data_IF_361798551404
#
_entry.id   IF_361798551404
#
_cell.length_a   1.000
_cell.length_b   1.000
_cell.length_c   1.000
_cell.angle_alpha   90.00
_cell.angle_beta   90.00
_cell.angle_gamma   90.00
#
_symmetry.space_group_name_H-M   'P 1'
#
loop_
_entity.id
_entity.type
_entity.pdbx_description
1 polymer ?
#
# COMPACT_ATOMS: atom_id res chain seq x y z
N UNK A 1 47.62 32.58 1.06
CA UNK A 1 47.50 34.28 0.75
C UNK A 1 46.47 35.03 -0.25
N UNK A 2 45.75 35.41 0.43
CA UNK A 2 46.06 37.17 0.01
C UNK A 2 45.20 37.76 -1.64
N UNK A 3 43.99 38.63 -1.70
CA UNK A 3 43.20 39.32 -1.12
C UNK A 3 42.20 39.81 -2.47
N UNK A 4 40.97 40.07 -2.19
CA UNK A 4 40.02 40.87 -2.07
C UNK A 4 39.87 41.95 -2.79
N UNK A 5 38.91 43.10 -2.68
CA UNK A 5 37.26 42.18 -2.98
C UNK A 5 37.03 43.78 -3.66
N UNK A 6 35.63 43.86 -3.99
CA UNK A 6 34.66 44.67 -4.65
C UNK A 6 33.04 44.32 -4.13
N UNK A 7 32.43 44.92 -2.91
CA UNK A 7 31.79 46.15 -2.18
C UNK A 7 31.05 46.39 -3.25
N UNK A 8 29.16 46.44 -3.19
CA UNK A 8 28.55 47.21 -2.86
C UNK A 8 27.42 46.50 -2.45
N UNK A 9 26.94 47.35 -1.07
CA UNK A 9 26.01 47.82 -0.65
C UNK A 9 24.77 47.76 -0.70
N UNK A 10 24.31 47.78 0.66
CA UNK A 10 23.16 48.22 1.21
C UNK A 10 22.15 48.80 0.30
N UNK A 11 21.10 48.17 -0.04
CA UNK A 11 20.12 48.95 0.71
C UNK A 11 18.61 48.59 1.22
N UNK A 12 18.63 48.85 2.22
CA UNK A 12 17.48 48.94 3.04
C UNK A 12 16.72 49.87 2.80
N UNK A 13 15.60 49.56 2.29
CA UNK A 13 14.34 50.48 1.87
C UNK A 13 12.97 50.11 3.01
N UNK A 14 12.76 50.29 4.21
CA UNK A 14 11.96 50.53 4.97
C UNK A 14 10.94 51.96 4.56
N UNK A 15 9.98 51.36 3.88
CA UNK A 15 8.70 52.24 3.79
C UNK A 15 7.76 52.17 4.24
N UNK A 16 7.21 53.35 4.93
CA UNK A 16 6.22 52.97 6.40
C UNK A 16 4.74 53.40 5.17
N UNK A 17 3.98 52.48 4.90
CA UNK A 17 2.45 52.96 4.43
C UNK A 17 1.74 52.43 5.54
N UNK A 18 0.85 53.35 6.85
CA UNK A 18 0.25 53.34 7.81
C UNK A 18 -1.36 53.05 6.72
N UNK A 19 -1.95 52.02 7.51
CA UNK A 19 -3.06 51.40 7.56
C UNK A 19 -3.46 51.62 9.06
N UNK A 20 -4.42 52.55 9.59
CA UNK A 20 -4.81 52.85 11.31
C UNK A 20 -5.85 51.67 11.13
N UNK A 21 -5.55 51.15 12.38
CA UNK A 21 -7.20 50.71 13.39
C UNK A 21 -8.29 50.61 13.10
N UNK A 22 -8.47 49.51 13.18
CA UNK A 22 -9.97 49.08 14.24
C UNK A 22 -10.53 47.80 14.31
N UNK A 23 -10.34 47.27 15.00
CA UNK A 23 -10.79 45.64 14.77
C UNK A 23 -10.22 44.76 16.05
N UNK A 24 -10.16 45.19 17.23
CA UNK A 24 -10.39 44.59 18.65
C UNK A 24 -11.16 43.76 18.41
N UNK A 25 -11.22 42.79 19.58
CA UNK A 25 -11.71 41.87 19.98
C UNK A 25 -11.83 40.27 19.04
N UNK A 26 -11.03 39.44 19.27
CA UNK A 26 -11.51 38.18 19.88
C UNK A 26 -10.36 37.47 20.00
N UNK A 27 -9.89 37.49 21.35
CA UNK A 27 -9.21 36.72 22.30
C UNK A 27 -9.65 35.08 22.53
N UNK A 28 -9.20 34.04 20.80
CA UNK A 28 -10.49 33.14 21.32
C UNK A 28 -8.60 32.03 22.15
N UNK A 29 -9.17 31.18 22.71
CA UNK A 29 -7.75 30.54 23.30
C UNK A 29 -7.02 29.70 22.35
N UNK A 30 -5.58 30.01 22.26
CA UNK A 30 -4.50 29.08 21.46
C UNK A 30 -4.92 27.59 22.24
N UNK A 31 -5.63 26.69 21.89
CA UNK A 31 -5.54 25.07 22.06
C UNK A 31 -4.42 24.69 21.61
N UNK A 32 -3.31 24.50 22.53
CA UNK A 32 -1.90 23.22 22.39
C UNK A 32 -2.15 22.62 21.26
N UNK A 33 -2.08 22.48 19.87
CA UNK A 33 -2.09 21.49 19.15
C UNK A 33 -0.96 20.28 19.68
N UNK A 34 -1.23 19.20 19.77
CA UNK A 34 -0.80 18.11 20.65
C UNK A 34 0.94 18.11 19.71
N UNK A 35 1.61 17.66 20.89
CA UNK A 35 2.76 16.92 20.26
C UNK A 35 2.53 15.86 19.00
N UNK A 36 2.73 16.06 17.68
CA UNK A 36 2.57 15.08 16.97
C UNK A 36 3.92 14.00 17.29
N UNK A 37 2.85 13.08 17.79
CA UNK A 37 3.99 11.36 17.89
C UNK A 37 5.16 11.74 16.91
N UNK A 38 6.53 11.35 18.05
CA UNK A 38 7.30 10.74 17.40
C UNK A 38 7.04 9.72 16.91
N UNK A 39 7.44 9.59 15.18
CA UNK A 39 7.55 8.39 15.12
C UNK A 39 8.59 8.04 15.24
N UNK A 40 8.02 6.32 15.27
CA UNK A 40 8.81 5.09 15.70
C UNK A 40 9.73 5.08 14.87
N UNK A 41 10.62 5.65 14.36
CA UNK A 41 11.24 5.31 12.88
C UNK A 41 12.59 4.47 13.65
N UNK A 42 12.26 2.93 13.80
CA UNK A 42 13.37 1.98 14.02
C UNK A 42 12.86 0.69 14.81
N UNK A 43 11.39 0.34 15.08
CA UNK A 43 10.51 -1.03 15.55
C UNK A 43 10.97 -2.02 14.23
N UNK A 44 11.06 -2.82 14.04
CA UNK A 44 10.77 -4.04 12.97
C UNK A 44 8.93 -4.40 13.13
N UNK A 45 8.55 -4.02 11.98
CA UNK A 45 7.20 -4.35 11.65
C UNK A 45 6.87 -5.51 11.81
N UNK A 46 5.80 -6.20 12.63
CA UNK A 46 5.56 -7.43 13.17
C UNK A 46 4.27 -7.75 11.98
N UNK A 47 4.91 -8.62 11.09
CA UNK A 47 3.61 -9.33 10.13
C UNK A 47 2.79 -10.42 10.86
N UNK A 48 1.57 -10.06 11.37
CA UNK A 48 0.88 -11.45 11.49
C UNK A 48 0.27 -11.82 10.65
N UNK A 49 -0.18 -12.94 10.72
CA UNK A 49 -0.63 -13.51 9.68
C UNK A 49 -1.55 -15.19 9.66
N UNK A 50 -2.69 -15.60 9.11
CA UNK A 50 -3.31 -16.47 9.59
C UNK A 50 -3.27 -17.68 8.80
N UNK A 51 -2.23 -18.43 9.14
CA UNK A 51 -1.75 -19.64 8.40
C UNK A 51 -2.53 -21.11 8.55
N UNK A 52 -3.35 -20.94 10.01
CA UNK A 52 -3.22 -22.26 10.16
C UNK A 52 -4.98 -22.18 10.97
N UNK A 53 -5.46 -21.47 10.61
CA UNK A 53 -6.69 -20.56 11.50
C UNK A 53 -6.15 -20.10 12.66
N UNK A 54 -5.12 -19.61 12.96
CA UNK A 54 -4.21 -18.96 13.93
C UNK A 54 -4.01 -18.08 13.46
N UNK A 55 -3.75 -16.72 14.35
CA UNK A 55 -2.87 -15.52 14.25
C UNK A 55 -1.64 -15.93 14.87
N UNK A 56 -0.52 -16.13 13.37
CA UNK A 56 1.06 -15.85 14.29
C UNK A 56 1.40 -15.28 13.70
N UNK A 57 3.35 -14.86 13.84
CA UNK A 57 4.22 -14.11 12.89
C UNK A 57 4.57 -14.40 11.82
N UNK A 58 4.80 -13.96 10.90
CA UNK A 58 5.10 -14.67 9.90
C UNK A 58 6.97 -15.33 9.58
N UNK A 59 7.59 -15.06 10.87
CA UNK A 59 8.65 -15.48 11.21
C UNK A 59 8.65 -16.92 11.92
N UNK A 60 7.36 -17.03 12.54
CA UNK A 60 7.26 -17.97 12.97
C UNK A 60 6.80 -19.29 12.93
N UNK A 61 6.18 -18.90 11.59
CA UNK A 61 5.31 -19.76 10.64
C UNK A 61 5.68 -21.22 9.92
N UNK A 62 5.52 -22.30 9.96
CA UNK A 62 6.27 -23.68 9.29
C UNK A 62 5.85 -23.57 7.90
N UNK A 63 5.19 -22.44 7.18
CA UNK A 63 4.85 -22.74 5.72
C UNK A 63 5.35 -21.22 5.52
N UNK A 64 5.34 -21.52 3.93
CA UNK A 64 6.06 -20.45 3.17
C UNK A 64 5.20 -20.01 2.61
N UNK A 65 5.13 -18.21 3.29
CA UNK A 65 3.98 -17.17 3.05
C UNK A 65 4.92 -16.25 2.56
N UNK A 66 3.96 -15.76 1.81
CA UNK A 66 4.60 -13.76 1.20
C UNK A 66 3.01 -13.43 1.49
N UNK A 67 3.69 -12.33 2.66
CA UNK A 67 2.82 -11.73 2.90
C UNK A 67 2.69 -9.82 1.96
N UNK A 68 1.84 -9.60 1.17
CA UNK A 68 2.31 -8.05 0.86
C UNK A 68 1.32 -6.99 1.79
N UNK A 69 1.73 -5.88 1.69
CA UNK A 69 0.62 -5.03 2.52
C UNK A 69 0.09 -4.10 1.21
N UNK A 70 -0.83 -3.31 1.94
CA UNK A 70 -1.29 -2.02 1.36
C UNK A 70 -0.10 -0.69 0.55
N UNK A 71 0.82 -0.37 2.13
CA UNK A 71 2.07 0.54 1.38
C UNK A 71 2.81 -0.07 0.14
N UNK A 72 3.05 -1.78 -0.24
CA UNK A 72 3.72 -2.24 -1.13
C UNK A 72 2.98 -2.51 -2.51
N UNK A 73 1.63 -2.59 -2.37
CA UNK A 73 0.52 -2.19 -3.61
C UNK A 73 0.70 -0.87 -4.11
N UNK A 74 0.70 0.06 -2.99
CA UNK A 74 0.79 1.44 -3.64
C UNK A 74 1.90 2.10 -3.97
N UNK A 75 3.05 1.54 -3.48
CA UNK A 75 4.32 2.17 -4.60
C UNK A 75 4.72 1.28 -5.04
N UNK A 76 4.46 0.02 -5.66
CA UNK A 76 4.33 -0.49 -7.19
C UNK A 76 2.84 -0.47 -8.11
N UNK A 77 1.92 0.79 -7.56
CA UNK A 77 0.57 1.18 -8.34
C UNK A 77 -0.16 -0.03 -8.73
N UNK A 78 -0.14 -1.25 -8.18
CA UNK A 78 -1.02 -2.81 -8.61
C UNK A 78 -2.43 -2.21 -8.86
N UNK A 79 -3.08 -2.47 -9.57
CA UNK A 79 -4.18 -2.70 -9.98
C UNK A 79 -5.32 -3.67 -10.17
N UNK A 80 -4.61 -4.73 -10.31
CA UNK A 80 -5.47 -6.13 -10.32
C UNK A 80 -4.50 -6.63 -9.26
N UNK A 81 -5.57 -7.74 -8.71
CA UNK A 81 -5.27 -8.76 -7.93
C UNK A 81 -3.82 -9.99 -8.19
N UNK A 82 -4.21 -9.93 -9.78
CA UNK A 82 -2.80 -11.23 -10.31
C UNK A 82 -1.60 -10.42 -10.50
N UNK A 83 -1.12 -8.52 -10.13
CA UNK A 83 -0.17 -8.07 -10.69
C UNK A 83 0.69 -8.53 -9.08
N UNK A 84 0.04 -8.75 -8.09
CA UNK A 84 0.52 -9.23 -7.24
C UNK A 84 1.88 -10.88 -7.38
N UNK A 85 1.19 -11.29 -7.86
CA UNK A 85 2.16 -12.87 -8.65
C UNK A 85 3.68 -12.20 -9.11
N UNK A 86 3.68 -10.70 -9.29
CA UNK A 86 4.93 -10.31 -10.04
C UNK A 86 5.81 -10.06 -8.69
N UNK A 87 5.49 -10.45 -7.24
CA UNK A 87 6.51 -10.27 -6.46
C UNK A 87 6.57 -11.40 -5.92
N UNK A 88 5.81 -12.71 -5.79
CA UNK A 88 6.01 -13.68 -5.46
C UNK A 88 6.71 -14.53 -6.08
N UNK A 89 7.65 -15.36 -5.08
CA UNK A 89 8.33 -16.53 -5.99
C UNK A 89 7.74 -17.64 -6.18
N UNK A 90 7.85 -18.51 -7.36
CA UNK A 90 7.42 -19.59 -7.75
C UNK A 90 5.75 -19.25 -8.06
N UNK A 91 4.77 -18.21 -7.88
CA UNK A 91 3.68 -18.19 -8.48
C UNK A 91 3.72 -17.20 -9.26
N UNK A 92 3.02 -17.97 -10.26
CA UNK A 92 2.26 -17.00 -11.29
C UNK A 92 0.89 -16.58 -11.24
N UNK A 93 0.59 -15.77 -11.96
CA UNK A 93 -0.82 -15.03 -12.02
C UNK A 93 -1.33 -14.59 -13.20
N UNK A 94 -2.52 -15.21 -14.26
CA UNK A 94 -2.38 -14.19 -15.26
C UNK A 94 -3.94 -14.35 -15.09
N UNK A 95 -4.22 -12.71 -16.09
CA UNK A 95 -5.52 -12.64 -16.21
C UNK A 95 -5.76 -13.72 -17.47
N UNK A 96 -7.17 -14.09 -17.77
CA UNK A 96 -7.86 -15.57 -18.44
C UNK A 96 -8.80 -14.63 -18.73
N UNK A 97 -9.23 -14.75 -20.32
CA UNK A 97 -10.38 -14.36 -20.46
C UNK A 97 -11.20 -15.29 -20.36
N UNK A 98 -12.23 -15.00 -20.12
CA UNK A 98 -13.47 -16.24 -19.74
C UNK A 98 -14.57 -15.39 -20.20
N UNK A 99 -15.59 -16.20 -20.74
CA UNK A 99 -16.46 -15.95 -21.42
C UNK A 99 -18.12 -14.90 -20.61
N UNK A 100 -17.71 -15.38 -19.16
CA UNK A 100 -18.30 -15.14 -18.08
C UNK A 100 -18.00 -13.95 -17.33
N UNK A 101 -16.64 -13.37 -17.24
CA UNK A 101 -16.39 -12.53 -16.23
C UNK A 101 -14.79 -12.40 -16.87
N UNK A 102 -14.23 -11.16 -15.89
CA UNK A 102 -12.58 -10.91 -15.39
C UNK A 102 -12.49 -12.67 -14.40
N UNK A 103 -11.56 -13.38 -15.14
CA UNK A 103 -10.89 -14.38 -14.54
C UNK A 103 -9.33 -14.54 -14.14
N UNK A 104 -8.91 -14.97 -13.00
CA UNK A 104 -7.52 -15.00 -12.91
C UNK A 104 -7.11 -16.44 -13.02
N UNK A 105 -6.16 -16.75 -13.51
CA UNK A 105 -5.26 -18.23 -13.76
C UNK A 105 -3.96 -17.68 -12.86
N UNK A 106 -4.21 -19.02 -11.73
CA UNK A 106 -2.93 -19.15 -10.77
C UNK A 106 -2.24 -20.16 -10.85
N UNK A 107 -1.32 -20.00 -10.61
CA UNK A 107 -0.06 -21.47 -10.54
C UNK A 107 1.28 -21.01 -9.41
N UNK A 108 0.81 -22.05 -8.51
CA UNK A 108 2.24 -21.86 -7.54
C UNK A 108 2.73 -23.47 -7.75
N UNK A 109 4.15 -23.37 -7.55
CA UNK A 109 4.79 -24.19 -8.06
C UNK A 109 4.47 -25.46 -8.93
N UNK A 110 4.16 -24.52 -9.83
CA UNK A 110 3.88 -25.28 -11.19
C UNK A 110 2.35 -26.09 -11.13
N UNK A 111 1.99 -26.23 -9.94
CA UNK A 111 0.32 -26.76 -9.51
C UNK A 111 -0.87 -25.53 -9.98
N UNK A 112 -1.68 -25.83 -11.07
CA UNK A 112 -2.83 -24.34 -10.72
C UNK A 112 -3.76 -24.90 -12.01
N UNK A 113 -4.82 -24.24 -12.64
CA UNK A 113 -5.63 -24.85 -13.76
C UNK A 113 -5.71 -23.44 -14.42
N UNK A 114 -6.24 -23.80 -16.34
CA UNK A 114 -6.15 -23.15 -16.96
C UNK A 114 -7.23 -22.93 -17.22
N UNK A 115 -8.41 -23.95 -17.20
CA UNK A 115 -9.84 -24.16 -17.58
C UNK A 115 -10.75 -23.38 -16.76
N UNK A 116 -11.56 -22.72 -17.19
CA UNK A 116 -12.58 -22.48 -16.15
C UNK A 116 -13.50 -23.18 -16.29
N UNK A 117 -13.74 -24.42 -16.61
CA UNK A 117 -14.95 -25.30 -16.74
C UNK A 117 -15.52 -25.45 -14.95
N UNK A 118 -16.41 -25.23 -15.32
CA UNK A 118 -17.75 -25.35 -13.63
C UNK A 118 -17.13 -27.18 -12.82
N UNK A 119 -17.05 -27.79 -13.84
CA UNK A 119 -17.16 -29.33 -13.32
C UNK A 119 -16.06 -29.27 -12.94
N UNK A 120 -15.20 -28.83 -12.71
CA UNK A 120 -13.51 -28.59 -12.45
C UNK A 120 -13.28 -27.83 -11.01
N UNK A 121 -12.47 -28.29 -10.15
CA UNK A 121 -11.86 -27.47 -8.96
C UNK A 121 -10.73 -26.84 -9.17
N UNK A 122 -10.46 -25.21 -9.46
CA UNK A 122 -8.87 -24.93 -9.50
C UNK A 122 -7.93 -25.91 -8.20
N UNK A 123 -7.04 -25.90 -9.23
CA UNK A 123 -5.81 -26.75 -8.03
C UNK A 123 -5.11 -25.64 -7.32
N UNK A 124 -5.37 -24.40 -7.40
CA UNK A 124 -4.87 -23.37 -6.60
C UNK A 124 -6.49 -22.59 -5.87
N UNK A 125 -6.44 -22.54 -4.63
CA UNK A 125 -7.68 -22.10 -4.13
C UNK A 125 -7.25 -20.64 -3.52
N UNK A 126 -8.50 -19.69 -3.73
CA UNK A 126 -8.79 -17.96 -3.38
C UNK A 126 -9.52 -17.75 -2.72
N UNK A 127 -8.92 -17.00 -1.90
CA UNK A 127 -9.91 -16.51 -0.26
C UNK A 127 -10.21 -15.36 -0.28
N UNK A 128 -11.11 -14.92 -0.38
CA UNK A 128 -11.92 -13.53 0.23
C UNK A 128 -12.03 -13.41 1.53
N UNK A 129 -11.35 -12.70 2.33
CA UNK A 129 -11.79 -12.52 3.96
C UNK A 129 -12.43 -13.76 4.71
N UNK A 130 -11.62 -14.96 4.01
CA UNK A 130 -11.72 -16.06 4.65
C UNK A 130 -12.83 -17.23 4.19
N UNK A 131 -13.50 -16.91 2.90
CA UNK A 131 -14.36 -17.05 2.37
C UNK A 131 -13.65 -17.55 1.10
N UNK A 132 -13.75 -18.97 0.57
CA UNK A 132 -13.32 -19.98 -0.59
C UNK A 132 -13.84 -19.40 -1.64
N UNK A 133 -13.46 -19.17 -2.63
CA UNK A 133 -13.82 -18.72 -4.17
C UNK A 133 -13.82 -20.50 -5.23
N UNK A 134 -14.79 -20.85 -5.06
CA UNK A 134 -14.62 -22.53 -5.72
C UNK A 134 -14.61 -22.09 -7.56
N UNK A 135 -14.13 -21.01 -7.81
CA UNK A 135 -14.84 -21.20 -9.67
C UNK A 135 -13.79 -19.76 -9.61
N UNK A 136 -12.81 -20.03 -10.62
CA UNK A 136 -11.79 -18.77 -11.07
C UNK A 136 -12.41 -18.24 -11.52
N UNK A 137 -13.65 -18.00 -12.18
CA UNK A 137 -14.30 -16.31 -12.26
C UNK A 137 -14.82 -15.93 -11.44
N UNK A 138 -14.51 -14.54 -11.21
CA UNK A 138 -14.42 -13.10 -10.36
C UNK A 138 -13.41 -13.14 -9.19
N UNK A 139 -12.06 -14.20 -9.49
CA UNK A 139 -11.35 -13.77 -8.74
C UNK A 139 -9.80 -13.05 -9.16
N UNK A 140 -10.19 -12.64 -10.23
CA UNK A 140 -9.47 -11.02 -10.53
C UNK A 140 -10.40 -9.90 -10.20
N UNK A 141 -9.73 -9.31 -8.69
CA UNK A 141 -10.51 -8.52 -8.33
C UNK A 141 -9.36 -6.51 -8.41
N UNK A 142 -10.11 -5.83 -8.29
CA UNK A 142 -9.56 -3.99 -8.23
C UNK A 142 -9.08 -4.79 -6.68
N UNK A 143 -7.82 -4.08 -6.93
CA UNK A 143 -7.37 -3.62 -5.44
C UNK A 143 -7.42 -2.19 -5.20
N UNK A 144 -8.19 -1.29 -5.90
CA UNK A 144 -8.06 0.23 -5.44
C UNK A 144 -9.30 0.76 -4.97
N UNK A 145 -10.03 -0.83 -4.81
CA UNK A 145 -11.51 -0.80 -4.04
C UNK A 145 -11.66 -1.43 -3.18
N UNK A 146 -10.66 -2.14 -2.11
CA UNK A 146 -10.78 -3.17 -1.59
C UNK A 146 -10.12 -2.08 -0.36
#
# INVERSE_FOLDING_TARGET
MKTSPRRISRLWRCAPGGFAALGAWLSGPVVAAGAAGADQTGQLEEVVVTAEYREEKLQDTPVAITAITAHDIDQRSFSDSFEVGYTVPNASFRPAQAAFGNTMTAFIRGVGQYDFDFAFEPGVGVYVDDVYQPFTMGTQMDLMDM
#
